data_IF_653859907296
#
_entry.id   IF_653859907296
#
_cell.length_a   1.000
_cell.length_b   1.000
_cell.length_c   1.000
_cell.angle_alpha   90.00
_cell.angle_beta   90.00
_cell.angle_gamma   90.00
#
_symmetry.space_group_name_H-M   'P 1'
#
loop_
_entity.id
_entity.type
_entity.pdbx_description
1 polymer ?
#
# COMPACT_ATOMS: atom_id res chain seq x y z
N UNK A 1 -20.35 84.74 -28.54
CA UNK A 1 -19.22 84.32 -29.85
C UNK A 1 -18.28 84.51 -29.58
N UNK A 2 -17.26 82.91 -29.12
CA UNK A 2 -15.27 83.29 -28.48
C UNK A 2 -15.16 81.90 -27.70
N UNK A 3 -14.45 80.82 -28.44
CA UNK A 3 -14.01 79.76 -27.74
C UNK A 3 -13.01 80.02 -27.28
N UNK A 4 -13.22 79.48 -25.83
CA UNK A 4 -11.76 78.71 -25.82
C UNK A 4 -11.99 77.16 -25.29
N UNK A 5 -11.94 76.03 -25.39
CA UNK A 5 -11.62 74.53 -25.20
C UNK A 5 -10.60 74.72 -23.82
N UNK A 6 -10.64 73.81 -22.80
CA UNK A 6 -10.34 73.14 -22.13
C UNK A 6 -10.62 71.73 -21.99
N UNK A 7 -9.99 70.83 -22.13
CA UNK A 7 -10.19 69.40 -21.68
C UNK A 7 -9.79 68.97 -20.05
N UNK A 8 -10.93 68.05 -19.86
CA UNK A 8 -10.16 67.35 -18.34
C UNK A 8 -11.09 66.17 -18.25
N UNK A 9 -10.73 65.05 -19.19
CA UNK A 9 -9.89 63.68 -18.83
C UNK A 9 -10.38 63.05 -17.57
N UNK A 10 -11.03 61.86 -17.46
CA UNK A 10 -11.66 60.83 -16.74
C UNK A 10 -10.48 60.65 -16.11
N UNK A 11 -10.34 60.62 -14.21
CA UNK A 11 -9.73 59.79 -13.81
C UNK A 11 -10.37 58.99 -12.95
N UNK A 12 -10.35 57.46 -13.76
CA UNK A 12 -11.12 56.11 -12.81
C UNK A 12 -9.33 55.51 -12.56
N UNK A 13 -8.67 56.38 -11.88
CA UNK A 13 -7.38 55.34 -11.59
C UNK A 13 -7.48 54.66 -9.94
N UNK A 14 -7.67 53.51 -9.89
CA UNK A 14 -7.37 52.90 -8.46
C UNK A 14 -8.25 51.66 -8.12
N UNK A 15 -8.59 50.68 -8.86
CA UNK A 15 -8.79 49.36 -7.83
C UNK A 15 -8.48 48.17 -8.40
N UNK A 16 -6.99 47.98 -9.22
CA UNK A 16 -6.67 46.83 -9.33
C UNK A 16 -4.87 46.30 -9.18
N UNK A 17 -4.55 46.51 -8.39
CA UNK A 17 -3.38 46.10 -7.29
C UNK A 17 -3.35 45.74 -6.01
N UNK A 18 -4.52 44.21 -5.70
CA UNK A 18 -4.60 43.54 -4.58
C UNK A 18 -5.37 42.59 -5.03
N UNK A 19 -4.72 41.99 -6.02
CA UNK A 19 -4.80 40.12 -6.16
C UNK A 19 -3.39 39.82 -6.40
N UNK A 20 -2.64 40.10 -5.16
CA UNK A 20 -1.81 39.19 -5.10
C UNK A 20 -2.44 37.60 -4.42
N UNK A 21 -2.86 37.32 -5.03
CA UNK A 21 -3.55 35.94 -4.30
C UNK A 21 -2.03 35.14 -3.85
N UNK A 22 -2.08 34.90 -2.75
CA UNK A 22 -1.60 33.69 -2.25
C UNK A 22 -1.60 32.59 -2.33
N UNK A 23 -0.92 32.39 -3.68
CA UNK A 23 -1.09 30.68 -4.33
C UNK A 23 0.13 30.22 -4.33
N UNK A 24 -0.08 28.94 -3.35
CA UNK A 24 0.99 28.15 -3.00
C UNK A 24 1.51 28.20 -4.80
N UNK A 25 3.18 28.66 -4.49
CA UNK A 25 4.03 28.64 -5.16
C UNK A 25 4.20 27.08 -5.71
N UNK A 26 3.11 26.96 -7.16
CA UNK A 26 3.35 25.31 -7.37
C UNK A 26 4.98 25.39 -7.39
N UNK A 27 5.24 24.10 -8.20
CA UNK A 27 6.47 23.26 -8.53
C UNK A 27 7.24 23.93 -9.12
N UNK A 28 7.28 25.17 -9.16
CA UNK A 28 7.66 26.35 -10.42
C UNK A 28 8.31 27.28 -9.18
N UNK A 29 8.31 27.57 -8.15
CA UNK A 29 8.52 28.49 -7.58
C UNK A 29 7.81 29.87 -7.86
N UNK A 30 8.03 30.50 -6.81
CA UNK A 30 7.49 31.79 -6.47
C UNK A 30 6.87 32.65 -7.90
N UNK A 31 8.38 32.94 -8.84
CA UNK A 31 8.30 33.31 -10.28
C UNK A 31 7.51 32.11 -11.50
N UNK A 32 7.39 30.52 -10.66
CA UNK A 32 6.65 30.04 -11.99
C UNK A 32 7.89 29.63 -12.63
N UNK A 33 8.73 29.97 -12.96
CA UNK A 33 10.17 29.68 -13.86
C UNK A 33 10.78 28.39 -13.77
N UNK A 34 10.72 27.30 -12.77
CA UNK A 34 11.57 26.21 -12.15
C UNK A 34 12.11 26.54 -11.72
N UNK A 35 12.40 27.45 -10.85
CA UNK A 35 13.91 28.01 -10.30
C UNK A 35 13.10 28.40 -8.14
N UNK A 36 13.76 27.44 -7.56
CA UNK A 36 13.86 27.67 -6.17
C UNK A 36 14.12 29.46 -5.79
N UNK A 37 13.80 29.38 -4.43
CA UNK A 37 13.87 30.32 -3.93
C UNK A 37 15.51 30.48 -3.78
N UNK A 38 16.56 31.52 -4.48
CA UNK A 38 17.82 31.71 -4.28
C UNK A 38 18.42 31.90 -2.83
N UNK A 39 17.70 32.70 -1.96
CA UNK A 39 17.93 32.82 -0.41
C UNK A 39 17.18 32.51 0.41
N UNK A 40 17.94 30.86 0.93
CA UNK A 40 17.04 30.69 1.90
C UNK A 40 18.28 30.20 3.10
N UNK A 41 18.39 30.48 4.06
CA UNK A 41 18.61 30.56 5.26
C UNK A 41 18.49 28.71 5.92
N UNK A 42 19.63 27.89 5.72
CA UNK A 42 19.24 26.89 5.79
C UNK A 42 19.32 26.19 7.47
N UNK A 43 18.61 26.14 8.47
CA UNK A 43 19.39 25.65 9.20
C UNK A 43 20.39 24.88 8.96
N UNK A 44 21.90 25.49 9.22
CA UNK A 44 22.72 24.52 9.10
C UNK A 44 23.37 23.38 10.51
N UNK A 45 23.10 23.46 11.67
CA UNK A 45 22.91 23.21 12.37
C UNK A 45 21.84 22.72 13.71
N UNK A 46 20.74 21.55 12.87
CA UNK A 46 19.60 21.34 13.58
C UNK A 46 19.45 21.13 15.06
N UNK A 47 20.67 20.92 15.76
CA UNK A 47 21.12 21.04 17.19
C UNK A 47 20.96 22.37 17.81
N UNK A 48 21.12 23.10 17.31
CA UNK A 48 21.28 24.84 18.44
C UNK A 48 19.94 25.62 17.79
N UNK A 49 18.97 24.68 16.89
CA UNK A 49 18.07 25.66 16.58
C UNK A 49 16.73 24.13 16.34
N UNK A 50 16.30 23.56 17.34
CA UNK A 50 14.94 22.80 17.14
C UNK A 50 14.25 23.52 16.00
N UNK A 51 13.46 22.92 15.15
CA UNK A 51 12.45 23.12 14.15
C UNK A 51 11.41 23.28 15.02
N UNK A 52 10.51 24.09 15.48
CA UNK A 52 8.85 24.36 15.96
C UNK A 52 8.08 23.62 14.89
N UNK A 53 7.51 22.33 15.26
CA UNK A 53 6.36 21.73 14.69
C UNK A 53 4.87 22.65 14.50
N UNK A 54 4.91 22.86 13.28
CA UNK A 54 3.81 24.27 12.83
C UNK A 54 2.74 23.06 12.49
N UNK A 55 2.76 22.16 12.31
CA UNK A 55 1.56 21.01 12.20
C UNK A 55 2.18 19.26 11.94
N UNK A 56 1.03 19.05 12.37
CA UNK A 56 0.97 16.93 12.43
C UNK A 56 -0.01 17.16 11.63
N UNK A 57 0.62 15.64 10.69
CA UNK A 57 -0.63 15.35 9.67
C UNK A 57 -1.20 14.28 10.27
N UNK A 58 -2.29 14.33 9.69
CA UNK A 58 -3.13 12.44 9.89
C UNK A 58 -2.36 11.76 9.88
N UNK A 59 -2.34 10.28 10.17
CA UNK A 59 -1.32 9.29 9.70
C UNK A 59 -1.78 9.36 8.19
N UNK A 60 -0.69 9.41 7.20
CA UNK A 60 -0.33 9.14 6.02
C UNK A 60 -0.83 7.71 5.43
N UNK A 61 -1.75 7.25 4.82
CA UNK A 61 -1.37 6.06 4.32
C UNK A 61 -0.49 5.46 3.76
N UNK A 62 0.16 5.21 3.84
CA UNK A 62 1.51 4.34 3.34
C UNK A 62 0.86 2.96 3.34
N UNK A 63 1.20 1.97 1.88
CA UNK A 63 1.39 0.96 1.28
C UNK A 63 2.54 -0.01 2.31
N UNK A 64 2.81 -1.13 1.46
CA UNK A 64 3.45 -2.08 2.47
C UNK A 64 5.17 -0.98 2.45
N UNK A 65 5.49 -0.56 1.93
CA UNK A 65 6.60 0.15 1.71
C UNK A 65 7.17 1.53 1.73
N UNK A 66 5.74 2.11 2.45
CA UNK A 66 6.25 3.63 3.11
C UNK A 66 6.11 4.83 1.69
N UNK A 67 4.79 5.32 1.28
CA UNK A 67 4.87 6.77 0.98
C UNK A 67 4.98 6.80 -0.32
N UNK A 68 4.33 7.84 -1.09
CA UNK A 68 4.07 7.75 -2.35
C UNK A 68 4.97 9.31 -2.33
N UNK A 69 6.51 9.32 -2.21
CA UNK A 69 7.16 10.54 -2.38
C UNK A 69 7.13 11.57 -3.15
N UNK A 70 7.19 13.00 -3.23
CA UNK A 70 7.19 13.34 -3.80
C UNK A 70 8.47 14.07 -4.32
N UNK A 71 9.52 14.37 -5.34
CA UNK A 71 10.54 14.93 -5.73
C UNK A 71 10.44 16.32 -5.32
N UNK A 72 11.15 16.68 -5.02
CA UNK A 72 11.77 18.40 -4.47
C UNK A 72 12.90 18.75 -5.05
N UNK A 73 12.75 19.90 -5.89
CA UNK A 73 14.35 19.93 -6.87
C UNK A 73 14.22 21.90 -6.46
N UNK A 74 15.42 22.00 -6.51
CA UNK A 74 16.12 23.44 -6.33
C UNK A 74 16.25 23.95 -7.45
N UNK A 75 16.21 23.38 -9.00
CA UNK A 75 16.41 23.62 -10.49
C UNK A 75 17.59 23.36 -10.90
N UNK A 76 18.68 23.16 -10.02
CA UNK A 76 20.09 22.01 -10.42
C UNK A 76 19.92 20.66 -10.08
N UNK A 77 19.31 20.21 -8.63
CA UNK A 77 18.83 18.83 -8.60
C UNK A 77 17.98 18.25 -8.16
N UNK A 78 16.95 17.17 -8.38
CA UNK A 78 16.65 17.04 -8.25
C UNK A 78 16.31 15.90 -6.50
N UNK A 79 15.79 15.95 -5.44
CA UNK A 79 15.45 15.46 -4.43
C UNK A 79 14.12 14.67 -3.91
N UNK A 80 14.32 13.46 -3.59
CA UNK A 80 13.48 12.55 -3.74
C UNK A 80 14.05 11.55 -1.82
N UNK A 81 12.68 11.98 -1.05
CA UNK A 81 12.49 11.27 -0.03
C UNK A 81 11.98 9.64 -0.41
N UNK A 82 12.55 8.30 0.13
CA UNK A 82 12.33 7.44 -0.57
C UNK A 82 12.78 6.61 1.63
N UNK A 83 11.88 5.58 1.93
CA UNK A 83 11.66 4.42 2.79
C UNK A 83 12.91 3.08 1.68
N UNK A 84 13.79 3.74 2.20
CA UNK A 84 14.89 2.38 1.93
C UNK A 84 14.79 1.02 2.61
N UNK A 85 14.48 0.10 2.17
CA UNK A 85 14.27 -1.35 2.33
C UNK A 85 15.14 -2.28 2.34
N UNK A 86 15.51 -2.90 3.53
CA UNK A 86 16.76 -3.68 3.68
C UNK A 86 16.36 -5.28 4.72
N UNK A 87 16.97 -5.88 3.85
CA UNK A 87 16.76 -6.80 4.80
C UNK A 87 17.76 -7.76 5.60
N UNK A 88 17.57 -7.80 7.26
CA UNK A 88 18.77 -8.05 7.91
C UNK A 88 18.44 -9.28 8.32
N UNK A 89 19.36 -10.07 8.47
CA UNK A 89 19.22 -11.57 9.27
C UNK A 89 18.87 -11.58 10.34
N UNK A 90 18.44 -12.52 10.66
CA UNK A 90 17.81 -12.37 12.24
C UNK A 90 17.39 -13.72 12.89
N UNK A 91 17.47 -14.25 14.05
CA UNK A 91 17.46 -16.13 14.55
C UNK A 91 15.85 -15.80 14.41
N UNK A 92 14.82 -14.78 14.77
CA UNK A 92 13.49 -14.26 15.00
C UNK A 92 13.06 -14.64 13.54
N UNK A 93 11.74 -15.95 13.70
CA UNK A 93 10.51 -15.54 12.35
C UNK A 93 9.13 -14.24 12.64
N UNK A 94 8.92 -13.83 11.72
CA UNK A 94 8.19 -12.80 12.01
C UNK A 94 6.75 -13.07 10.28
N UNK A 95 5.76 -13.48 11.50
CA UNK A 95 4.62 -13.48 10.14
C UNK A 95 3.88 -12.33 10.10
N UNK A 96 4.73 -11.52 9.47
CA UNK A 96 4.08 -10.12 9.38
C UNK A 96 3.08 -10.32 7.25
N UNK A 97 2.47 -9.21 7.61
CA UNK A 97 1.26 -8.73 6.29
C UNK A 97 1.89 -9.33 4.76
N UNK A 98 3.58 -8.75 4.40
CA UNK A 98 4.21 -9.13 3.48
C UNK A 98 4.35 -10.60 3.48
N UNK A 99 5.18 -11.16 4.44
CA UNK A 99 5.09 -12.79 4.28
C UNK A 99 3.66 -13.68 4.37
N UNK A 100 3.28 -13.19 4.74
CA UNK A 100 1.35 -13.57 4.22
C UNK A 100 1.02 -13.61 3.35
N UNK A 101 1.10 -12.34 2.47
CA UNK A 101 0.93 -12.22 1.31
C UNK A 101 2.01 -13.30 -0.13
N UNK A 102 2.67 -13.17 0.41
CA UNK A 102 4.24 -13.96 -0.38
C UNK A 102 3.88 -15.50 -0.06
N UNK A 103 3.20 -16.04 0.86
CA UNK A 103 2.76 -17.22 1.19
C UNK A 103 1.57 -17.33 0.15
N UNK A 104 0.92 -16.46 0.11
CA UNK A 104 -0.73 -16.41 -0.60
C UNK A 104 -1.70 -16.48 0.06
N UNK A 105 -1.33 -16.20 1.31
CA UNK A 105 -2.59 -16.17 2.11
C UNK A 105 -3.33 -14.96 2.41
N UNK A 106 -4.68 -15.21 1.67
CA UNK A 106 -5.90 -14.16 0.87
C UNK A 106 -6.72 -14.44 2.16
N UNK A 107 -7.53 -13.74 2.95
CA UNK A 107 -8.54 -13.65 3.75
C UNK A 107 -9.70 -13.68 3.02
N UNK A 108 -10.76 -14.74 3.28
CA UNK A 108 -12.37 -15.04 2.42
C UNK A 108 -13.05 -14.39 3.23
N UNK A 109 -13.37 -13.20 3.03
CA UNK A 109 -14.47 -11.97 3.09
C UNK A 109 -15.57 -12.85 3.24
N UNK A 110 -16.49 -13.86 3.34
CA UNK A 110 -17.35 -14.22 3.27
C UNK A 110 -18.41 -14.36 4.46
N UNK A 111 -19.73 -14.88 4.32
CA UNK A 111 -20.46 -15.23 5.72
C UNK A 111 -19.95 -16.78 5.62
N UNK A 112 -19.68 -17.07 7.09
CA UNK A 112 -19.51 -18.55 7.04
C UNK A 112 -20.10 -19.36 6.25
N UNK A 113 -21.26 -19.67 5.97
CA UNK A 113 -22.02 -20.57 5.53
C UNK A 113 -21.65 -21.06 4.11
N UNK A 114 -21.55 -19.57 3.42
CA UNK A 114 -21.03 -19.43 2.36
C UNK A 114 -19.70 -19.91 1.64
N UNK A 115 -18.80 -19.53 2.64
CA UNK A 115 -17.28 -19.82 2.89
C UNK A 115 -17.08 -20.96 2.59
N UNK A 116 -18.16 -21.86 3.67
CA UNK A 116 -18.03 -23.34 3.81
C UNK A 116 -18.78 -23.89 2.84
N UNK A 117 -19.31 -23.65 2.11
CA UNK A 117 -19.82 -24.17 0.99
C UNK A 117 -19.18 -23.71 -0.35
N UNK A 118 -18.48 -22.98 -0.50
CA UNK A 118 -17.46 -22.63 -1.04
C UNK A 118 -16.04 -23.75 -0.92
N UNK A 119 -15.58 -24.07 -0.20
CA UNK A 119 -14.72 -25.29 0.53
C UNK A 119 -15.05 -26.74 0.18
N UNK A 120 -16.71 -26.73 0.37
CA UNK A 120 -16.68 -28.44 0.49
C UNK A 120 -17.10 -28.34 -1.28
N UNK A 121 -17.46 -26.82 -2.29
CA UNK A 121 -17.71 -27.53 -3.45
C UNK A 121 -15.94 -27.80 -4.46
N UNK A 122 -14.92 -26.58 -3.72
CA UNK A 122 -14.19 -26.99 -4.34
C UNK A 122 -13.01 -28.32 -4.11
N UNK A 123 -13.53 -29.01 -2.84
CA UNK A 123 -13.23 -30.31 -2.67
C UNK A 123 -13.75 -31.46 -3.74
N UNK A 124 -14.69 -30.85 -3.94
CA UNK A 124 -15.96 -31.76 -5.00
C UNK A 124 -15.66 -31.83 -6.07
N UNK A 125 -14.42 -31.00 -6.58
CA UNK A 125 -14.30 -30.70 -8.02
C UNK A 125 -13.49 -31.77 -8.69
N UNK A 126 -14.58 -32.49 -9.99
CA UNK A 126 -13.79 -33.60 -10.42
C UNK A 126 -12.52 -33.32 -10.84
N UNK A 127 -11.21 -33.89 -10.87
CA UNK A 127 -10.22 -33.56 -11.28
C UNK A 127 -10.01 -33.49 -13.19
N UNK A 128 -11.03 -33.73 -13.87
CA UNK A 128 -11.52 -33.80 -15.30
C UNK A 128 -11.91 -32.65 -15.57
N UNK A 129 -12.30 -31.87 -14.88
CA UNK A 129 -12.75 -30.40 -14.59
C UNK A 129 -11.87 -29.68 -15.09
N UNK A 130 -11.18 -29.17 -16.64
CA UNK A 130 -9.97 -28.16 -17.10
C UNK A 130 -10.35 -27.17 -18.01
N UNK A 131 -9.35 -26.34 -18.06
CA UNK A 131 -9.39 -25.39 -18.98
C UNK A 131 -10.78 -24.61 -19.29
N UNK A 132 -11.54 -24.64 -20.87
CA UNK A 132 -12.48 -23.29 -20.72
C UNK A 132 -14.13 -23.82 -20.09
N UNK A 133 -13.80 -25.30 -19.84
CA UNK A 133 -15.46 -25.73 -19.07
C UNK A 133 -15.25 -25.63 -17.18
N UNK A 134 -13.86 -25.67 -16.56
CA UNK A 134 -13.65 -25.27 -15.42
C UNK A 134 -14.14 -23.82 -14.94
N UNK A 135 -13.42 -22.74 -16.03
CA UNK A 135 -13.63 -21.47 -16.37
C UNK A 135 -15.06 -21.32 -16.58
N UNK A 136 -15.92 -21.72 -17.26
CA UNK A 136 -17.25 -21.09 -17.40
C UNK A 136 -17.98 -21.53 -15.88
N UNK A 137 -17.74 -23.16 -15.31
CA UNK A 137 -18.07 -23.91 -14.42
C UNK A 137 -18.28 -22.39 -13.01
N UNK A 138 -16.59 -21.73 -12.63
CA UNK A 138 -16.48 -21.22 -11.84
C UNK A 138 -17.37 -19.88 -11.76
N UNK A 139 -17.75 -19.64 -13.50
CA UNK A 139 -18.58 -18.29 -13.59
C UNK A 139 -19.92 -18.47 -13.03
N UNK A 140 -20.58 -19.83 -13.71
CA UNK A 140 -21.35 -19.97 -13.35
C UNK A 140 -21.68 -20.40 -11.60
N UNK A 141 -20.85 -20.55 -11.22
CA UNK A 141 -21.20 -20.60 -9.71
C UNK A 141 -20.78 -19.37 -9.00
N UNK A 142 -19.97 -18.90 -9.61
CA UNK A 142 -19.70 -16.43 -8.84
C UNK A 142 -21.15 -16.68 -9.02
N UNK A 143 -21.87 -16.62 -10.26
CA UNK A 143 -23.14 -15.56 -10.56
C UNK A 143 -24.24 -16.27 -9.77
N UNK A 144 -23.99 -17.46 -9.61
CA UNK A 144 -25.42 -18.16 -9.13
C UNK A 144 -25.46 -18.06 -7.42
N UNK A 145 -23.84 -17.45 -6.72
CA UNK A 145 -23.56 -17.77 -4.97
C UNK A 145 -23.47 -16.16 -4.69
N UNK A 146 -22.98 -15.54 -5.12
CA UNK A 146 -22.11 -14.36 -4.45
C UNK A 146 -23.34 -13.33 -5.15
N UNK A 147 -23.19 -12.10 -4.03
CA UNK A 147 -24.13 -11.18 -4.64
C UNK A 147 -23.13 -9.83 -5.47
N UNK A 148 -23.58 -9.07 -5.90
CA UNK A 148 -22.59 -7.57 -6.66
C UNK A 148 -21.45 -7.69 -5.85
N UNK A 149 -21.18 -7.35 -4.72
CA UNK A 149 -20.37 -6.97 -4.11
C UNK A 149 -19.74 -7.94 -3.48
N UNK A 150 -19.72 -9.31 -3.20
CA UNK A 150 -18.98 -10.05 -3.04
C UNK A 150 -18.50 -10.50 -4.36
N UNK A 151 -18.77 -10.67 -5.17
CA UNK A 151 -18.49 -10.84 -6.92
C UNK A 151 -16.96 -9.92 -6.94
N UNK A 152 -17.10 -8.44 -6.89
CA UNK A 152 -15.93 -7.51 -6.85
C UNK A 152 -15.32 -7.95 -5.68
N UNK A 153 -15.21 -7.95 -4.44
CA UNK A 153 -14.28 -8.38 -3.52
C UNK A 153 -13.87 -9.36 -3.96
N UNK A 154 -14.28 -10.47 -3.81
CA UNK A 154 -14.18 -11.85 -3.13
C UNK A 154 -13.88 -12.87 -4.83
N UNK A 155 -14.81 -12.53 -5.65
CA UNK A 155 -15.11 -13.28 -7.19
C UNK A 155 -13.34 -13.85 -7.60
N UNK A 156 -12.61 -12.84 -7.75
CA UNK A 156 -11.46 -13.33 -8.17
C UNK A 156 -10.67 -14.55 -7.24
N UNK A 157 -10.66 -13.99 -5.85
CA UNK A 157 -9.99 -14.94 -4.99
C UNK A 157 -10.86 -16.36 -4.99
N UNK A 158 -12.03 -16.70 -5.27
CA UNK A 158 -12.67 -17.57 -5.21
C UNK A 158 -12.98 -18.62 -6.68
N UNK A 159 -12.53 -17.83 -7.58
CA UNK A 159 -11.80 -18.34 -8.74
C UNK A 159 -10.47 -19.13 -8.80
N UNK A 160 -9.80 -18.19 -8.17
CA UNK A 160 -8.19 -18.69 -7.95
C UNK A 160 -8.25 -19.97 -7.24
N UNK A 161 -8.79 -20.21 -6.17
CA UNK A 161 -9.03 -21.09 -5.10
C UNK A 161 -9.42 -21.96 -5.89
N UNK A 162 -10.73 -22.23 -6.56
CA UNK A 162 -11.06 -23.55 -7.50
C UNK A 162 -10.50 -24.19 -8.29
N UNK A 163 -9.60 -22.88 -9.07
CA UNK A 163 -8.57 -23.41 -10.37
C UNK A 163 -6.96 -24.16 -9.29
N UNK A 164 -6.84 -23.60 -8.33
CA UNK A 164 -6.21 -24.61 -7.36
C UNK A 164 -6.51 -26.15 -7.00
N UNK A 165 -7.91 -26.17 -6.51
CA UNK A 165 -8.20 -27.39 -6.36
C UNK A 165 -8.09 -27.65 -5.07
N UNK A 166 -7.59 -28.59 -4.86
CA UNK A 166 -7.15 -29.59 -3.77
C UNK A 166 -5.87 -28.90 -3.44
N UNK A 167 -4.92 -28.44 -4.29
CA UNK A 167 -3.76 -27.54 -3.72
C UNK A 167 -4.26 -26.31 -3.01
N UNK A 168 -5.19 -25.67 -3.11
CA UNK A 168 -5.49 -24.14 -2.30
C UNK A 168 -5.45 -24.38 -1.33
N UNK A 169 -4.60 -23.74 -0.01
CA UNK A 169 -4.34 -23.38 1.58
C UNK A 169 -5.83 -23.65 1.65
N UNK A 170 -6.28 -24.50 2.76
CA UNK A 170 -7.68 -24.36 3.31
C UNK A 170 -8.25 -23.33 3.90
N UNK A 171 -9.32 -22.88 4.17
CA UNK A 171 -9.68 -21.17 4.70
C UNK A 171 -9.64 -21.65 6.21
N UNK A 172 -9.98 -23.05 6.89
CA UNK A 172 -9.69 -22.61 8.38
C UNK A 172 -7.48 -22.41 8.21
N UNK A 173 -7.15 -23.40 7.64
CA UNK A 173 -5.49 -22.79 7.88
C UNK A 173 -5.13 -21.37 7.64
N UNK A 174 -5.80 -20.48 6.84
CA UNK A 174 -5.76 -19.19 5.99
C UNK A 174 -6.14 -18.72 7.66
N UNK A 175 -7.49 -18.88 7.94
CA UNK A 175 -8.08 -18.10 9.40
C UNK A 175 -7.15 -18.62 10.46
N UNK A 176 -6.55 -19.49 10.57
CA UNK A 176 -5.48 -19.61 11.50
C UNK A 176 -4.32 -18.44 11.63
N UNK A 177 -3.91 -18.83 10.51
CA UNK A 177 -2.54 -18.08 10.35
C UNK A 177 -2.79 -16.40 10.27
N UNK A 178 -3.97 -16.00 9.96
CA UNK A 178 -4.61 -14.99 10.37
C UNK A 178 -4.85 -14.63 11.74
N UNK A 179 -5.21 -14.96 12.41
CA UNK A 179 -5.78 -14.79 14.32
C UNK A 179 -3.90 -14.85 15.00
N UNK A 180 -2.75 -14.63 14.24
CA UNK A 180 -1.52 -14.86 14.91
C UNK A 180 -0.48 -14.25 13.55
N UNK A 181 -1.32 -12.92 12.94
CA UNK A 181 -0.95 -11.95 11.94
C UNK A 181 0.01 -11.40 12.88
N UNK A 182 1.59 -10.59 12.49
CA UNK A 182 2.06 -10.11 13.12
C UNK A 182 2.98 -10.90 14.45
N UNK A 183 2.83 -11.70 14.97
CA UNK A 183 3.73 -12.73 15.72
C UNK A 183 5.15 -13.10 15.56
N UNK A 184 6.26 -12.55 16.21
CA UNK A 184 7.01 -12.68 16.53
C UNK A 184 7.39 -13.69 16.84
N UNK A 185 8.13 -15.27 16.58
CA UNK A 185 8.90 -16.17 16.41
C UNK A 185 10.37 -15.96 17.15
N UNK A 186 10.67 -16.58 18.39
CA UNK A 186 11.71 -16.25 18.66
C UNK A 186 12.87 -17.12 17.49
N UNK A 187 13.02 -18.09 17.07
CA UNK A 187 13.46 -19.04 16.65
C UNK A 187 13.18 -19.70 15.25
N UNK A 188 13.32 -20.69 14.14
CA UNK A 188 12.99 -21.23 13.80
C UNK A 188 12.11 -22.30 14.39
N UNK A 189 13.06 -23.10 15.53
CA UNK A 189 12.48 -24.06 16.25
C UNK A 189 11.04 -23.59 16.89
N UNK A 190 11.05 -22.62 17.25
CA UNK A 190 9.88 -22.10 17.74
C UNK A 190 8.38 -21.90 17.01
N UNK A 191 9.38 -21.66 15.23
CA UNK A 191 8.06 -21.97 14.33
C UNK A 191 7.76 -22.87 14.02
N UNK A 192 8.70 -23.94 14.24
CA UNK A 192 8.37 -25.31 13.38
C UNK A 192 7.51 -26.17 14.71
N UNK A 193 7.73 -26.13 15.50
CA UNK A 193 6.67 -26.57 16.92
C UNK A 193 5.18 -26.10 16.97
N UNK A 194 5.36 -24.71 16.88
CA UNK A 194 3.79 -24.24 16.62
C UNK A 194 3.39 -24.52 15.34
N UNK A 195 4.34 -24.58 14.21
CA UNK A 195 3.09 -25.57 12.95
C UNK A 195 2.77 -26.66 13.39
N UNK A 196 4.37 -27.89 13.92
CA UNK A 196 3.49 -28.65 14.33
C UNK A 196 1.93 -29.15 15.63
N UNK A 197 2.09 -27.94 16.07
CA UNK A 197 0.62 -28.26 17.13
C UNK A 197 -0.38 -27.71 16.37
N UNK A 198 -0.45 -27.48 14.97
CA UNK A 198 -1.59 -26.75 14.45
C UNK A 198 -2.92 -28.03 13.57
N UNK A 199 -2.51 -29.15 14.36
CA UNK A 199 -2.89 -30.31 12.86
C UNK A 199 -2.86 -29.77 11.51
N UNK A 200 -1.84 -29.49 10.79
CA UNK A 200 -1.30 -29.14 9.34
C UNK A 200 -1.15 -29.90 8.95
N UNK A 201 -1.50 -29.92 7.54
CA UNK A 201 -0.98 -31.22 6.68
C UNK A 201 0.46 -31.09 6.59
N UNK A 202 1.91 -32.10 6.53
CA UNK A 202 3.55 -31.53 6.17
C UNK A 202 2.99 -30.73 5.04
N UNK A 203 2.65 -30.63 3.95
CA UNK A 203 3.02 -29.67 2.99
C UNK A 203 2.58 -28.68 3.23
N UNK A 204 2.01 -28.22 4.18
CA UNK A 204 1.40 -26.90 4.50
C UNK A 204 2.35 -26.44 5.51
N UNK A 205 2.80 -27.09 6.29
CA UNK A 205 4.05 -27.07 7.49
C UNK A 205 5.28 -27.04 7.06
N UNK A 206 5.99 -27.55 5.87
CA UNK A 206 7.37 -27.35 4.88
C UNK A 206 7.02 -25.75 4.38
N UNK A 207 5.79 -25.79 3.51
CA UNK A 207 5.26 -24.19 2.99
C UNK A 207 5.56 -23.23 3.92
N UNK A 208 5.15 -23.27 5.46
CA UNK A 208 5.46 -21.97 6.20
C UNK A 208 6.47 -21.93 6.40
N UNK A 209 7.52 -23.49 6.98
CA UNK A 209 8.69 -22.90 7.66
C UNK A 209 10.00 -22.29 6.48
N UNK A 210 9.89 -23.18 5.40
CA UNK A 210 10.33 -22.29 4.21
C UNK A 210 10.04 -20.83 3.63
N UNK A 211 8.83 -20.43 3.63
CA UNK A 211 8.68 -19.33 3.57
C UNK A 211 8.58 -18.31 3.94
N UNK A 212 8.37 -18.26 5.94
CA UNK A 212 8.51 -17.40 6.46
C UNK A 212 10.15 -17.37 6.53
N UNK A 213 10.51 -16.02 6.31
CA UNK A 213 12.40 -15.85 5.83
C UNK A 213 12.91 -15.20 7.56
N UNK A 214 14.28 -15.81 7.66
CA UNK A 214 15.22 -15.90 8.69
C UNK A 214 15.89 -14.08 8.38
N UNK A 215 15.21 -12.92 7.71
CA UNK A 215 15.36 -11.89 7.37
C UNK A 215 14.09 -10.76 8.11
N UNK A 216 14.31 -9.98 9.26
CA UNK A 216 13.92 -8.59 9.45
C UNK A 216 13.44 -7.95 8.83
N UNK A 217 12.82 -7.01 8.09
CA UNK A 217 12.66 -6.13 7.35
C UNK A 217 13.09 -4.58 8.07
N UNK A 218 13.92 -3.91 7.86
CA UNK A 218 14.50 -2.66 8.29
C UNK A 218 14.30 -1.60 7.14
N UNK A 219 13.55 -0.52 7.60
CA UNK A 219 13.34 0.66 6.83
C UNK A 219 14.40 1.87 7.03
N UNK A 220 14.85 2.60 6.37
CA UNK A 220 15.33 3.82 6.52
C UNK A 220 14.93 5.16 6.00
N UNK A 221 15.28 6.44 6.29
CA UNK A 221 14.61 7.07 5.66
C UNK A 221 15.29 7.90 4.98
N UNK A 222 15.45 7.56 3.34
CA UNK A 222 16.80 8.36 3.06
C UNK A 222 16.31 9.64 2.01
N UNK A 223 17.59 10.63 1.69
CA UNK A 223 16.89 11.22 0.76
C UNK A 223 18.06 10.91 -0.32
N UNK A 224 17.85 11.19 -1.71
CA UNK A 224 18.56 10.59 -2.39
C UNK A 224 18.87 11.77 -3.63
N UNK A 225 19.90 12.65 -3.62
CA UNK A 225 19.69 13.78 -5.04
C UNK A 225 20.50 13.32 -6.08
N UNK A 226 20.01 14.07 -7.09
CA UNK A 226 20.16 13.49 -8.83
C UNK A 226 20.61 15.04 -9.50
#
# INVERSE_FOLDING_TARGET
>A
MGRKLFFSLFSFAGASLLAEIISWPQWRGPDRNGQGIVNFELIQDISEQEPVQIWESIEIPSQDDGGFGSVISDGQRAFLSVVWHRNEPTEERILDSVVMRKLGLRKVNLPPALSAKAERDRLSLSPRLRGSKLDKWIDDWIESNLDQKQKMTQGSLIASRFKQGKLAIPISVIDRMFSIKDRVFPSDKALEEWLNQQNFSPGIISKFSEGIPPTKRMADDVIIAF
#
